data_IF_188349515086
#
_entry.id   IF_188349515086
#
_cell.length_a   1.000
_cell.length_b   1.000
_cell.length_c   1.000
_cell.angle_alpha   90.00
_cell.angle_beta   90.00
_cell.angle_gamma   90.00
#
_symmetry.space_group_name_H-M   'P 1'
#
loop_
_entity.id
_entity.type
_entity.pdbx_description
1 polymer ?
#
# COMPACT_ATOMS: atom_id res chain seq x y z
N UNK A 1 -8.24 56.89 -54.81
CA UNK A 1 -7.40 57.45 -53.40
C UNK A 1 -7.42 56.27 -52.61
N UNK A 2 -6.18 55.81 -52.32
CA UNK A 2 -5.28 54.26 -51.39
C UNK A 2 -5.74 55.15 -50.08
N UNK A 3 -6.28 54.30 -48.97
CA UNK A 3 -5.85 54.40 -47.57
C UNK A 3 -5.06 53.05 -47.07
N UNK A 4 -3.95 53.53 -46.29
CA UNK A 4 -2.90 52.37 -45.97
C UNK A 4 -3.63 52.20 -44.37
N UNK A 5 -3.49 51.00 -44.09
CA UNK A 5 -3.50 50.65 -42.82
C UNK A 5 -2.58 50.45 -42.17
N UNK A 6 -2.39 50.61 -40.92
CA UNK A 6 -0.65 50.43 -40.22
C UNK A 6 -1.11 49.41 -39.38
N UNK A 7 -0.65 48.18 -39.13
CA UNK A 7 -0.48 47.23 -38.02
C UNK A 7 0.17 47.72 -36.98
N UNK A 8 0.10 47.61 -35.69
CA UNK A 8 0.18 47.44 -34.23
C UNK A 8 1.26 46.31 -33.80
N UNK A 9 2.29 46.40 -33.75
CA UNK A 9 3.78 45.44 -33.43
C UNK A 9 3.39 45.28 -31.95
N UNK A 10 3.15 43.57 -31.49
CA UNK A 10 3.25 42.62 -30.62
C UNK A 10 4.04 42.78 -29.33
N UNK A 11 4.03 43.01 -28.41
CA UNK A 11 5.30 42.92 -27.34
C UNK A 11 5.06 41.94 -26.48
N UNK A 12 6.07 40.79 -27.01
CA UNK A 12 7.02 39.64 -26.22
C UNK A 12 7.04 40.45 -24.64
N UNK A 13 5.89 39.69 -23.59
CA UNK A 13 6.26 39.69 -22.16
C UNK A 13 6.58 37.92 -22.25
N UNK A 14 7.73 37.77 -21.11
CA UNK A 14 8.21 36.61 -21.07
C UNK A 14 7.71 35.89 -19.67
N UNK A 15 6.81 35.52 -19.59
CA UNK A 15 6.19 34.67 -18.59
C UNK A 15 7.58 33.23 -17.63
N UNK A 16 7.71 33.31 -16.49
CA UNK A 16 8.66 32.44 -16.04
C UNK A 16 7.51 31.32 -15.84
N UNK A 17 8.56 30.19 -16.59
CA UNK A 17 8.05 28.58 -15.95
C UNK A 17 8.10 28.30 -14.96
N UNK A 18 6.76 27.89 -14.49
CA UNK A 18 6.66 27.20 -13.22
C UNK A 18 6.14 25.48 -13.75
N UNK A 19 7.32 25.49 -13.52
CA UNK A 19 6.55 23.59 -13.30
C UNK A 19 5.69 22.91 -12.38
N UNK A 20 4.07 23.61 -12.60
CA UNK A 20 3.34 22.59 -12.01
C UNK A 20 3.13 21.28 -12.47
N UNK A 21 3.05 20.43 -11.15
CA UNK A 21 2.91 19.04 -11.44
C UNK A 21 1.16 18.96 -11.97
N UNK A 22 0.79 19.11 -13.28
CA UNK A 22 -0.68 18.65 -13.76
C UNK A 22 -1.16 17.52 -13.03
N UNK A 23 -2.33 17.24 -12.32
CA UNK A 23 -2.81 16.23 -11.89
C UNK A 23 -3.68 16.84 -12.93
N UNK A 24 -3.61 15.05 -13.95
CA UNK A 24 -4.68 15.06 -14.86
C UNK A 24 -6.35 14.87 -13.94
N UNK A 25 -7.17 15.59 -13.94
CA UNK A 25 -8.95 15.93 -13.26
C UNK A 25 -10.03 14.61 -14.00
N UNK A 26 -9.80 13.77 -13.90
CA UNK A 26 -11.10 13.04 -14.79
C UNK A 26 -11.98 13.55 -15.22
N UNK A 27 -12.31 13.48 -16.35
CA UNK A 27 -13.06 14.17 -17.26
C UNK A 27 -14.42 13.52 -16.61
N UNK A 28 -15.35 15.08 -16.17
CA UNK A 28 -16.77 14.87 -15.66
C UNK A 28 -17.91 14.31 -16.20
N UNK A 29 -17.53 13.83 -17.26
CA UNK A 29 -18.22 13.09 -18.26
C UNK A 29 -18.70 11.80 -18.17
N UNK A 30 -17.95 10.65 -17.23
CA UNK A 30 -17.83 9.61 -16.61
C UNK A 30 -19.09 9.42 -15.05
N UNK A 31 -20.04 9.35 -15.22
CA UNK A 31 -20.72 9.06 -13.92
C UNK A 31 -20.29 8.77 -12.90
N UNK A 32 -19.77 9.41 -12.31
CA UNK A 32 -19.01 9.15 -10.95
C UNK A 32 -20.57 9.29 -9.97
N UNK A 33 -20.80 8.21 -9.17
CA UNK A 33 -21.18 7.21 -7.73
C UNK A 33 -20.81 8.58 -7.21
N UNK A 34 -21.40 9.51 -6.07
CA UNK A 34 -21.31 10.63 -5.20
C UNK A 34 -19.89 9.56 -4.04
N UNK A 35 -20.41 8.23 -4.18
CA UNK A 35 -19.35 7.64 -3.35
C UNK A 35 -19.21 6.24 -3.94
N UNK A 36 -18.05 5.89 -3.90
CA UNK A 36 -17.43 4.74 -4.26
C UNK A 36 -18.08 3.22 -4.10
N UNK A 37 -18.69 2.37 -5.01
CA UNK A 37 -18.92 0.99 -4.36
C UNK A 37 -18.51 0.64 -3.31
N UNK A 38 -17.23 0.26 -3.27
CA UNK A 38 -16.70 -0.30 -2.04
C UNK A 38 -16.68 0.28 -1.10
N UNK A 39 -16.94 1.20 -0.49
CA UNK A 39 -17.25 2.01 0.84
C UNK A 39 -18.66 1.32 1.50
N UNK A 40 -19.61 1.26 0.40
CA UNK A 40 -21.21 0.39 0.62
C UNK A 40 -20.98 -1.05 1.34
N UNK A 41 -19.33 -1.57 1.20
CA UNK A 41 -19.86 -3.07 2.00
C UNK A 41 -18.80 -2.94 3.28
N UNK A 42 -18.73 -3.76 3.95
CA UNK A 42 -17.87 -4.52 4.54
C UNK A 42 -17.04 -5.58 4.32
N UNK A 43 -16.35 -5.65 4.24
CA UNK A 43 -15.01 -7.32 3.65
C UNK A 43 -14.77 -7.98 5.02
N UNK A 44 -15.27 -8.97 4.51
CA UNK A 44 -14.46 -10.02 5.79
C UNK A 44 -13.87 -11.32 4.37
N UNK A 45 -12.32 -11.72 4.79
CA UNK A 45 -11.79 -12.05 3.81
C UNK A 45 -10.96 -13.47 4.68
N UNK A 46 -11.41 -14.23 4.11
CA UNK A 46 -10.44 -15.59 5.09
C UNK A 46 -8.55 -15.75 4.23
N UNK A 47 -8.14 -16.48 5.49
CA UNK A 47 -6.28 -16.11 5.34
C UNK A 47 -6.25 -17.22 5.84
N UNK A 48 -5.37 -18.25 4.83
CA UNK A 48 -5.05 -19.24 5.48
C UNK A 48 -3.88 -19.22 5.94
N UNK A 49 -3.53 -20.36 7.05
CA UNK A 49 -2.90 -20.68 7.56
C UNK A 49 -1.79 -20.80 7.01
N UNK A 50 -0.10 -21.26 6.90
CA UNK A 50 0.68 -21.65 6.32
C UNK A 50 1.93 -21.91 7.45
N UNK A 51 2.03 -23.65 7.34
CA UNK A 51 3.30 -24.09 8.20
C UNK A 51 4.38 -23.63 8.14
N UNK A 52 4.77 -23.40 6.81
CA UNK A 52 6.09 -22.75 6.47
C UNK A 52 6.16 -21.61 6.06
N UNK A 53 5.84 -20.24 6.36
CA UNK A 53 5.30 -18.81 5.99
C UNK A 53 6.61 -17.92 5.74
N UNK A 54 7.98 -18.54 6.08
CA UNK A 54 8.93 -17.44 6.07
C UNK A 54 10.42 -18.53 5.68
N UNK A 55 10.94 -17.85 4.69
CA UNK A 55 12.18 -18.64 4.70
C UNK A 55 13.38 -17.32 4.10
N UNK A 56 14.36 -17.46 5.07
CA UNK A 56 15.34 -16.30 4.99
C UNK A 56 16.77 -16.61 3.37
N UNK A 57 15.81 -17.55 2.71
CA UNK A 57 16.53 -17.60 1.32
C UNK A 57 15.74 -17.36 0.24
N UNK A 58 14.31 -17.57 0.77
CA UNK A 58 13.37 -17.43 -0.35
C UNK A 58 12.67 -16.46 -0.31
N UNK A 59 11.97 -15.97 1.09
CA UNK A 59 11.38 -15.08 1.56
C UNK A 59 10.03 -15.81 1.74
N UNK A 60 9.09 -15.27 1.81
CA UNK A 60 7.25 -15.51 1.59
C UNK A 60 7.49 -16.78 0.77
N UNK A 61 6.81 -17.74 1.55
CA UNK A 61 6.72 -19.19 1.15
C UNK A 61 4.91 -19.34 0.14
N UNK A 62 4.57 -18.52 -0.07
CA UNK A 62 2.73 -18.38 -0.58
C UNK A 62 2.79 -18.27 -1.64
N UNK A 63 2.11 -19.77 -2.27
CA UNK A 63 1.50 -19.75 -3.93
C UNK A 63 0.66 -19.07 -4.07
N UNK A 64 -0.05 -19.34 -5.13
CA UNK A 64 -1.36 -18.94 -5.72
C UNK A 64 -3.18 -18.94 -4.68
N UNK A 65 -2.67 -20.21 -4.13
CA UNK A 65 -3.96 -20.67 -3.36
C UNK A 65 -3.80 -19.33 -2.28
N UNK A 66 -2.65 -18.32 -1.89
CA UNK A 66 -2.86 -17.57 -0.81
C UNK A 66 -3.05 -15.94 -1.26
N UNK A 67 -3.51 -15.66 -2.65
CA UNK A 67 -4.09 -14.52 -3.18
C UNK A 67 -5.31 -14.06 -2.39
N UNK A 68 -5.16 -12.80 -2.10
CA UNK A 68 -5.99 -11.80 -1.45
C UNK A 68 -7.33 -11.56 -2.53
N UNK A 69 -8.41 -11.57 -2.05
CA UNK A 69 -9.11 -11.54 -3.11
C UNK A 69 -9.01 -9.83 -3.49
N UNK A 70 -9.45 -9.14 -4.86
CA UNK A 70 -9.70 -7.48 -5.07
C UNK A 70 -10.65 -7.25 -5.29
N UNK A 71 -10.99 -6.09 -4.80
CA UNK A 71 -11.50 -5.33 -4.35
C UNK A 71 -12.30 -4.16 -5.16
N UNK A 72 -11.04 -3.85 -5.95
CA UNK A 72 -10.92 -2.73 -6.93
C UNK A 72 -12.12 -2.52 -8.19
N UNK A 73 -11.96 -3.80 -8.74
CA UNK A 73 -13.05 -4.10 -9.65
C UNK A 73 -14.15 -3.59 -9.35
N UNK A 74 -14.68 -3.37 -7.90
CA UNK A 74 -16.39 -2.73 -7.87
C UNK A 74 -16.23 -1.58 -7.92
N UNK A 75 -14.89 -0.65 -7.70
CA UNK A 75 -15.24 0.93 -8.36
C UNK A 75 -14.27 0.92 -9.87
N UNK A 76 -14.57 0.06 -10.37
CA UNK A 76 -13.84 0.02 -12.20
C UNK A 76 -12.25 -0.44 -12.18
N UNK A 77 -11.77 -0.24 -10.97
CA UNK A 77 -10.27 -0.37 -11.34
C UNK A 77 -9.49 -1.54 -11.36
N UNK A 78 -8.54 -1.54 -12.16
CA UNK A 78 -8.23 -2.77 -12.56
C UNK A 78 -6.52 -3.32 -11.96
N UNK A 79 -7.00 -4.55 -11.33
CA UNK A 79 -5.27 -4.30 -10.30
C UNK A 79 -4.46 -4.52 -11.16
N UNK A 80 -3.62 -3.92 -10.64
CA UNK A 80 -1.76 -4.38 -11.44
C UNK A 80 -1.07 -4.91 -10.43
N UNK A 81 -1.23 -5.43 -9.51
CA UNK A 81 -0.18 -6.58 -8.45
C UNK A 81 -0.93 -7.35 -7.95
N UNK A 82 -0.11 -8.75 -8.21
CA UNK A 82 -0.69 -9.96 -7.43
C UNK A 82 -0.19 -9.96 -5.56
N UNK A 83 -1.01 -9.86 -5.09
CA UNK A 83 -0.83 -9.95 -3.93
C UNK A 83 -1.31 -11.04 -2.65
N UNK A 84 -0.39 -11.95 -1.69
CA UNK A 84 -0.58 -13.06 -1.59
C UNK A 84 -0.67 -12.52 -0.25
N UNK A 85 -1.14 -13.30 0.89
CA UNK A 85 -0.98 -13.27 2.32
C UNK A 85 -1.22 -14.86 2.80
N UNK A 86 -0.50 -15.06 4.14
CA UNK A 86 -0.67 -16.03 5.08
C UNK A 86 0.17 -15.73 6.11
N UNK A 87 -0.48 -16.79 7.46
CA UNK A 87 -0.02 -16.37 8.55
C UNK A 87 0.64 -17.85 9.33
N UNK A 88 0.97 -17.79 10.44
CA UNK A 88 0.99 -18.83 11.48
C UNK A 88 1.03 -18.37 12.92
N UNK A 89 1.63 -19.34 13.54
CA UNK A 89 1.89 -18.63 15.16
C UNK A 89 3.32 -17.48 15.48
N UNK A 90 4.16 -17.43 14.00
CA UNK A 90 4.95 -17.05 14.03
C UNK A 90 4.75 -15.36 13.92
N UNK A 91 3.96 -15.25 12.97
CA UNK A 91 3.41 -13.79 12.68
C UNK A 91 2.32 -13.87 11.20
N UNK A 92 2.70 -12.79 10.42
CA UNK A 92 2.23 -12.58 9.03
C UNK A 92 2.84 -12.31 8.14
N UNK A 93 2.87 -12.96 7.15
CA UNK A 93 3.93 -12.74 5.76
C UNK A 93 2.99 -12.42 4.54
N UNK A 94 3.44 -11.49 3.99
CA UNK A 94 2.85 -11.17 1.98
C UNK A 94 3.83 -11.82 1.24
N UNK A 95 3.49 -11.78 0.26
CA UNK A 95 4.26 -11.71 -1.12
C UNK A 95 3.09 -10.86 -2.25
N UNK A 96 4.25 -9.85 -3.14
CA UNK A 96 3.53 -8.97 -4.15
C UNK A 96 4.96 -9.37 -5.32
N UNK A 97 3.53 -9.19 -6.53
CA UNK A 97 4.51 -8.84 -7.70
C UNK A 97 3.59 -7.84 -8.41
N UNK A 98 4.72 -6.78 -8.65
CA UNK A 98 4.24 -5.69 -9.84
C UNK A 98 4.63 -5.93 -11.15
N UNK A 99 4.25 -5.74 -12.26
CA UNK A 99 4.27 -6.33 -13.45
C UNK A 99 4.42 -4.78 -14.75
N UNK A 100 5.02 -4.86 -15.84
CA UNK A 100 4.43 -3.92 -16.89
C UNK A 100 5.05 -2.77 -16.74
N UNK A 101 6.22 -2.79 -15.90
CA UNK A 101 7.35 -1.29 -15.54
C UNK A 101 7.91 -1.33 -16.42
N UNK A 102 8.41 -0.18 -16.61
CA UNK A 102 9.46 0.42 -18.00
C UNK A 102 10.62 0.89 -17.27
N UNK A 103 10.60 1.10 -15.75
CA UNK A 103 11.71 1.92 -14.81
C UNK A 103 11.82 1.32 -13.41
N UNK A 104 13.13 0.86 -12.73
CA UNK A 104 13.23 0.96 -12.06
C UNK A 104 12.30 1.46 -10.71
N UNK A 105 11.76 0.53 -9.43
CA UNK A 105 11.08 1.44 -9.06
C UNK A 105 11.55 2.43 -8.32
N UNK A 106 11.04 3.37 -7.59
CA UNK A 106 11.51 4.71 -6.82
C UNK A 106 11.03 4.15 -5.58
N UNK A 107 12.23 4.06 -4.72
CA UNK A 107 12.40 3.74 -3.22
C UNK A 107 12.80 4.45 -2.92
N UNK A 108 13.19 5.30 -1.64
CA UNK A 108 13.76 6.16 -0.80
C UNK A 108 13.81 5.67 0.84
N UNK A 109 14.59 5.71 1.27
CA UNK A 109 14.75 5.08 2.72
C UNK A 109 14.21 6.63 3.81
N UNK A 110 14.50 7.40 2.65
CA UNK A 110 13.86 8.82 3.91
C UNK A 110 12.80 9.60 3.09
N UNK A 111 11.92 8.85 2.49
CA UNK A 111 10.61 8.86 2.17
C UNK A 111 9.47 7.52 2.12
N UNK A 112 9.97 6.88 3.17
CA UNK A 112 9.12 5.43 2.91
C UNK A 112 7.77 5.51 2.80
N UNK A 113 7.21 6.53 3.05
CA UNK A 113 5.51 6.88 2.47
C UNK A 113 5.15 6.87 1.22
N UNK A 114 6.07 7.91 0.69
CA UNK A 114 6.06 8.09 -1.21
C UNK A 114 6.78 6.94 -2.00
N UNK A 115 7.03 6.36 -0.86
CA UNK A 115 7.91 5.31 -2.11
C UNK A 115 7.58 4.23 -2.79
N UNK A 116 7.58 3.97 -4.09
CA UNK A 116 6.84 2.23 -4.78
C UNK A 116 7.07 0.76 -3.39
N UNK A 117 6.16 0.46 -3.59
CA UNK A 117 6.51 -0.83 -2.44
C UNK A 117 4.83 -1.06 -2.04
N UNK A 118 4.85 -1.89 -0.68
CA UNK A 118 3.60 -2.47 0.03
C UNK A 118 3.41 -1.73 1.84
N UNK A 119 2.84 -1.12 1.68
CA UNK A 119 2.20 -0.97 3.06
C UNK A 119 1.41 -1.45 3.09
N UNK A 120 1.12 -1.50 4.63
CA UNK A 120 0.22 -2.80 5.34
C UNK A 120 -0.33 -2.11 6.25
N UNK A 121 -1.53 -2.15 6.98
CA UNK A 121 -1.96 -2.11 8.02
C UNK A 121 -2.68 -2.77 9.28
N UNK A 122 -2.45 -3.25 10.08
CA UNK A 122 -2.98 -4.38 11.06
C UNK A 122 -3.56 -3.86 11.98
N UNK A 123 -4.68 -4.04 12.54
CA UNK A 123 -5.43 -4.01 13.76
C UNK A 123 -5.47 -5.62 14.81
N UNK A 124 -4.44 -6.50 15.20
CA UNK A 124 -4.25 -7.08 16.00
C UNK A 124 -5.85 -7.61 16.67
N UNK A 125 -6.75 -6.86 17.27
CA UNK A 125 -8.04 -6.54 17.70
C UNK A 125 -8.85 -6.78 17.20
N UNK A 126 -8.98 -6.15 15.69
CA UNK A 126 -10.04 -6.36 14.64
C UNK A 126 -11.69 -5.35 15.55
N UNK A 127 -10.73 -4.06 15.72
CA UNK A 127 -11.95 -3.37 16.59
C UNK A 127 -12.83 -2.81 15.85
N UNK A 128 -14.14 -3.28 15.72
CA UNK A 128 -14.55 -2.28 14.53
C UNK A 128 -15.52 -0.92 15.30
N UNK A 129 -15.53 -0.08 14.25
CA UNK A 129 -16.39 1.29 14.75
C UNK A 129 -15.30 2.26 15.28
N UNK A 130 -14.26 1.91 15.17
CA UNK A 130 -13.05 3.19 16.21
C UNK A 130 -12.39 3.29 14.78
N UNK A 131 -12.49 5.04 15.04
CA UNK A 131 -12.04 6.02 14.28
C UNK A 131 -10.50 6.30 14.50
N UNK A 132 -10.01 5.96 15.26
CA UNK A 132 -8.66 6.33 15.53
C UNK A 132 -7.44 5.22 16.27
N UNK A 133 -7.10 5.03 15.36
CA UNK A 133 -5.73 3.67 15.76
C UNK A 133 -5.06 3.86 17.42
N UNK A 134 -5.25 2.36 17.67
CA UNK A 134 -4.73 2.50 19.48
C UNK A 134 -3.44 1.57 19.46
N UNK A 135 -2.85 1.08 20.78
CA UNK A 135 -1.55 0.65 20.54
C UNK A 135 -1.53 -0.84 19.45
N UNK A 136 -2.76 -1.53 19.75
CA UNK A 136 -2.92 -2.79 18.41
C UNK A 136 -2.73 -2.52 17.18
N UNK A 137 -2.66 -1.29 16.57
CA UNK A 137 -3.07 -0.80 14.95
C UNK A 137 -1.10 -0.31 14.78
N UNK A 138 -1.31 -1.80 13.85
CA UNK A 138 0.33 -1.10 12.93
C UNK A 138 0.40 -0.96 11.73
N UNK A 139 1.06 -0.16 11.37
CA UNK A 139 1.73 0.48 9.99
C UNK A 139 2.91 0.06 9.65
N UNK A 140 3.10 -0.75 8.98
CA UNK A 140 4.29 -1.13 8.24
C UNK A 140 4.87 -0.99 6.71
N UNK A 141 5.89 -0.68 6.42
CA UNK A 141 6.14 -0.31 4.84
C UNK A 141 7.08 -1.22 4.55
N UNK A 142 7.21 -1.86 3.34
CA UNK A 142 8.37 -2.65 2.73
C UNK A 142 8.62 -2.00 1.41
N UNK A 143 10.07 -2.02 0.70
CA UNK A 143 10.13 -1.55 0.04
C UNK A 143 10.45 -2.19 -1.32
N UNK A 144 10.81 -2.83 -2.41
CA UNK A 144 11.97 -3.37 -3.09
C UNK A 144 13.46 -3.29 -3.16
N UNK A 145 13.28 -1.93 -2.67
CA UNK A 145 14.93 -1.40 -3.13
C UNK A 145 14.77 -0.35 -2.19
N UNK A 146 15.77 1.07 -1.98
CA UNK A 146 15.90 2.29 -1.22
C UNK A 146 17.05 1.93 -0.24
N UNK A 147 17.42 0.72 0.21
CA UNK A 147 18.13 0.68 1.22
C UNK A 147 19.58 0.52 0.84
N UNK A 148 20.97 0.40 1.44
CA UNK A 148 21.66 0.04 1.38
C UNK A 148 23.24 1.26 1.23
N UNK A 149 24.10 1.34 1.06
CA UNK A 149 24.79 2.28 0.30
C UNK A 149 24.50 2.66 -1.50
N UNK A 150 24.06 1.42 -2.34
CA UNK A 150 23.75 1.03 -3.23
C UNK A 150 21.92 1.59 -3.36
N UNK A 151 21.53 1.91 -2.66
CA UNK A 151 19.53 2.16 -2.58
C UNK A 151 19.57 0.48 -3.45
N UNK A 152 19.95 -0.15 -3.38
CA UNK A 152 19.72 -1.60 -3.90
C UNK A 152 18.93 -2.34 -3.13
N UNK A 153 19.44 -2.72 -2.16
CA UNK A 153 18.50 -3.35 -0.95
C UNK A 153 17.30 -2.89 -0.35
N UNK A 154 16.30 -4.05 -0.22
CA UNK A 154 14.96 -3.67 0.40
C UNK A 154 14.92 -3.09 1.65
N UNK A 155 14.22 -2.79 2.18
CA UNK A 155 14.28 -1.67 3.23
C UNK A 155 12.60 -2.38 3.83
N UNK A 156 12.46 -2.88 4.93
CA UNK A 156 10.96 -2.66 6.01
C UNK A 156 11.29 -1.71 7.17
N UNK A 157 10.25 -1.41 7.76
CA UNK A 157 10.08 -0.12 8.32
C UNK A 157 8.75 -0.22 9.59
N UNK A 158 8.39 0.05 10.25
CA UNK A 158 7.28 0.84 10.89
C UNK A 158 7.41 2.09 10.70
N UNK A 159 5.89 2.28 10.14
CA UNK A 159 5.81 3.89 10.43
C UNK A 159 4.31 3.90 11.04
N UNK A 160 4.30 5.07 12.02
CA UNK A 160 3.02 6.07 12.79
C UNK A 160 1.89 5.95 12.05
N UNK A 161 0.91 5.73 12.43
CA UNK A 161 -0.47 6.06 11.98
C UNK A 161 -0.99 7.54 12.33
N UNK A 162 -0.86 8.68 11.30
CA UNK A 162 -1.32 9.69 11.93
C UNK A 162 -2.58 10.01 13.13
N UNK A 163 -2.71 10.69 13.66
CA UNK A 163 -3.86 11.16 14.70
C UNK A 163 -4.42 10.00 15.46
N UNK A 164 -3.58 8.60 15.92
CA UNK A 164 -3.80 7.51 16.33
C UNK A 164 -3.82 7.73 18.58
N UNK A 165 -5.12 7.32 18.88
CA UNK A 165 -5.31 7.76 20.09
C UNK A 165 -3.85 7.28 21.12
N UNK A 166 -3.14 6.07 20.58
CA UNK A 166 -2.23 5.15 21.26
C UNK A 166 -1.14 4.68 20.39
N UNK A 167 0.47 5.18 19.77
CA UNK A 167 1.14 4.49 19.14
C UNK A 167 0.96 2.99 19.15
N UNK A 168 1.67 1.98 18.55
CA UNK A 168 2.23 0.64 18.80
C UNK A 168 3.56 0.39 19.26
N UNK A 169 4.03 -0.31 20.38
CA UNK A 169 5.23 -0.27 20.36
C UNK A 169 6.19 -0.26 18.95
N UNK A 170 7.38 0.30 19.12
CA UNK A 170 8.22 0.49 18.18
C UNK A 170 8.64 -0.82 17.98
N UNK A 171 9.44 -1.42 16.49
CA UNK A 171 9.61 -1.73 16.13
C UNK A 171 10.98 -1.79 16.39
N UNK A 172 12.05 -2.59 16.32
CA UNK A 172 13.47 -2.45 16.35
C UNK A 172 13.97 -3.15 14.51
N UNK A 173 15.02 -2.43 14.72
CA UNK A 173 15.68 -2.64 13.36
C UNK A 173 16.23 -3.96 12.58
N UNK A 174 15.09 -4.23 11.79
CA UNK A 174 15.79 -5.76 11.47
C UNK A 174 14.30 -6.76 12.08
N UNK A 175 13.90 -6.31 12.74
CA UNK A 175 12.60 -6.95 13.08
C UNK A 175 11.64 -7.50 12.11
N UNK A 176 11.45 -6.68 11.38
CA UNK A 176 10.86 -6.98 10.09
C UNK A 176 11.88 -7.18 9.12
N UNK A 177 11.45 -8.62 8.33
CA UNK A 177 11.58 -8.93 7.30
C UNK A 177 11.38 -8.95 6.18
N UNK A 178 12.69 -8.37 4.79
CA UNK A 178 12.24 -8.54 3.69
C UNK A 178 12.77 -9.11 2.62
N UNK A 179 12.60 -9.50 1.57
CA UNK A 179 13.52 -9.80 0.18
C UNK A 179 12.67 -9.19 -1.00
N UNK A 180 13.46 -9.13 -1.86
CA UNK A 180 13.05 -8.69 -3.28
C UNK A 180 13.51 -9.20 -4.85
N UNK A 181 12.58 -8.91 -5.40
CA UNK A 181 13.59 -9.42 -6.77
C UNK A 181 13.31 -8.09 -7.14
N UNK A 182 14.21 -7.71 -8.15
CA UNK A 182 14.00 -5.93 -8.82
C UNK A 182 14.10 -6.37 -10.49
N UNK A 183 13.48 -6.08 -11.61
CA UNK A 183 13.84 -5.98 -12.88
C UNK A 183 13.72 -4.42 -13.47
N UNK A 184 13.55 -4.45 -14.50
CA UNK A 184 13.30 -3.24 -15.45
C UNK A 184 11.47 -3.15 -15.04
N UNK A 185 11.31 -4.34 -15.67
CA UNK A 185 9.90 -4.40 -15.94
C UNK A 185 8.84 -5.35 -14.82
N UNK A 186 9.77 -5.11 -13.81
CA UNK A 186 8.84 -6.08 -12.58
C UNK A 186 9.58 -5.57 -11.17
N UNK A 187 8.78 -6.20 -10.31
CA UNK A 187 9.26 -6.46 -8.94
C UNK A 187 8.39 -7.75 -7.97
N UNK A 188 8.90 -8.53 -7.22
CA UNK A 188 8.46 -9.42 -6.83
C UNK A 188 8.99 -8.86 -5.10
N UNK A 189 8.52 -8.68 -4.40
CA UNK A 189 8.51 -8.30 -2.87
C UNK A 189 8.03 -9.26 -1.76
N UNK A 190 8.62 -9.65 -1.24
CA UNK A 190 8.30 -10.88 0.54
C UNK A 190 8.95 -10.02 1.52
N UNK A 191 7.67 -10.07 2.21
CA UNK A 191 7.34 -9.13 3.26
C UNK A 191 6.73 -10.36 4.85
N UNK A 192 7.47 -9.87 6.33
CA UNK A 192 6.99 -10.85 7.12
C UNK A 192 7.67 -9.87 8.40
N UNK A 193 6.39 -9.75 9.22
CA UNK A 193 5.95 -9.12 10.01
C UNK A 193 6.46 -10.50 11.12
N UNK A 194 6.76 -10.52 12.14
CA UNK A 194 7.14 -11.80 13.32
C UNK A 194 6.18 -11.13 14.31
N UNK A 195 5.63 -12.21 14.45
CA UNK A 195 4.42 -11.95 16.09
C UNK A 195 4.70 -10.93 17.29
N UNK A 196 6.30 -11.07 17.19
CA UNK A 196 6.88 -9.70 18.31
C UNK A 196 6.84 -8.66 17.81
N UNK A 197 6.17 -8.11 16.93
CA UNK A 197 6.15 -6.79 16.49
C UNK A 197 5.16 -6.21 16.36
N UNK A 198 3.77 -7.15 16.67
CA UNK A 198 2.40 -7.41 16.74
C UNK A 198 1.88 -7.23 17.70
N UNK A 199 2.10 -6.41 18.40
CA UNK A 199 1.05 -6.43 19.66
C UNK A 199 0.08 -6.67 19.39
N UNK A 200 -0.39 -7.72 20.81
CA UNK A 200 -1.53 -8.43 21.10
C UNK A 200 -1.89 -9.50 19.95
N UNK A 201 -1.16 -9.59 19.10
CA UNK A 201 -1.46 -11.09 18.09
C UNK A 201 -1.03 -12.19 18.83
N UNK A 202 -2.24 -12.90 18.85
CA UNK A 202 -2.94 -13.75 19.42
C UNK A 202 -3.83 -14.74 18.41
N UNK A 203 -3.17 -15.53 17.46
CA UNK A 203 -4.20 -16.17 16.51
C UNK A 203 -5.37 -17.38 17.32
N UNK A 204 -4.71 -18.33 18.19
CA UNK A 204 -5.59 -18.86 18.64
C UNK A 204 -6.42 -18.52 19.96
N UNK A 205 -6.72 -17.46 20.29
CA UNK A 205 -7.48 -16.70 20.94
C UNK A 205 -8.22 -16.01 20.20
N UNK A 206 -7.51 -15.15 19.34
CA UNK A 206 -8.47 -13.87 18.51
C UNK A 206 -7.73 -14.24 17.11
N UNK A 207 -8.95 -15.06 16.30
CA UNK A 207 -8.33 -15.34 15.01
C UNK A 207 -8.47 -14.43 13.93
N UNK A 208 -8.90 -13.30 14.46
CA UNK A 208 -9.54 -11.77 13.23
C UNK A 208 -8.66 -10.73 13.71
N UNK A 209 -8.09 -10.02 12.57
CA UNK A 209 -7.75 -8.75 12.57
C UNK A 209 -8.44 -8.01 11.85
N UNK A 210 -8.20 -6.29 11.70
CA UNK A 210 -8.67 -5.60 10.96
C UNK A 210 -7.54 -5.57 10.12
N UNK A 211 -7.93 -5.46 8.49
CA UNK A 211 -6.49 -4.83 7.85
C UNK A 211 -6.79 -4.02 6.27
N UNK A 212 -5.72 -3.67 6.01
CA UNK A 212 -6.00 -3.05 4.86
C UNK A 212 -4.24 -3.22 4.16
N UNK A 213 -3.96 -2.80 3.12
CA UNK A 213 -2.62 -2.71 2.18
C UNK A 213 -2.90 -1.74 1.62
N UNK A 214 -1.85 -0.96 1.10
CA UNK A 214 -1.73 -0.10 -0.33
C UNK A 214 -0.58 -0.36 -1.18
N UNK A 215 -0.57 -0.46 -2.15
CA UNK A 215 0.75 -0.74 -3.49
C UNK A 215 0.29 0.59 -3.94
N UNK A 216 1.77 1.38 -3.47
CA UNK A 216 2.00 2.40 -4.09
C UNK A 216 2.86 1.96 -5.66
N UNK A 217 3.04 2.48 -7.25
CA UNK A 217 3.52 2.15 -7.83
C UNK A 217 3.46 3.40 -8.73
N UNK A 218 4.44 4.34 -8.90
CA UNK A 218 5.00 5.34 -9.35
C UNK A 218 4.41 5.66 -11.04
N UNK A 219 4.61 4.55 -12.03
CA UNK A 219 3.85 3.61 -13.06
C UNK A 219 2.90 3.34 -13.25
N UNK A 220 2.12 2.74 -11.98
CA UNK A 220 0.76 2.42 -12.51
C UNK A 220 -0.05 2.26 -11.71
N UNK A 221 0.23 3.58 -10.48
CA UNK A 221 -0.57 4.22 -9.69
C UNK A 221 -0.51 3.43 -8.24
N UNK A 222 -1.95 3.44 -7.52
CA UNK A 222 -2.18 3.42 -6.28
C UNK A 222 -3.14 1.61 -6.31
N UNK A 223 -2.61 0.27 -5.76
CA UNK A 223 -4.18 -0.10 -5.68
C UNK A 223 -3.98 -0.46 -4.28
N UNK A 224 -5.43 -0.55 -3.56
CA UNK A 224 -5.69 -0.70 -2.09
C UNK A 224 -7.01 -1.54 -2.30
N UNK A 225 -6.59 -2.24 -0.79
CA UNK A 225 -7.52 -3.62 -0.38
C UNK A 225 -8.91 -3.16 -0.21
N UNK A 226 -9.45 -2.40 0.87
CA UNK A 226 -10.60 -2.67 1.23
C UNK A 226 -11.40 -1.29 0.69
N UNK A 227 -10.37 0.11 0.84
CA UNK A 227 -10.81 1.64 0.99
C UNK A 227 -9.97 2.02 -0.41
N UNK A 228 -10.92 2.98 -1.51
CA UNK A 228 -10.00 3.44 -2.43
C UNK A 228 -9.24 4.77 -1.87
N UNK A 229 -8.45 5.68 -2.27
CA UNK A 229 -7.81 6.75 -2.36
C UNK A 229 -8.82 7.70 -1.56
N UNK A 230 -10.03 7.99 -1.89
CA UNK A 230 -11.05 8.64 -1.56
C UNK A 230 -11.38 8.76 0.55
N UNK A 231 -10.44 7.65 0.45
CA UNK A 231 -10.94 7.24 2.09
C UNK A 231 -10.01 7.65 2.92
N UNK A 232 -9.68 8.24 4.08
CA UNK A 232 -8.68 8.33 4.97
C UNK A 232 -8.54 6.92 5.89
N UNK A 233 -8.16 6.17 4.62
CA UNK A 233 -7.64 4.64 5.51
C UNK A 233 -6.39 4.51 6.41
N UNK A 234 -5.33 5.62 5.87
CA UNK A 234 -4.36 5.20 6.50
C UNK A 234 -3.82 5.87 8.06
N UNK A 235 -4.99 6.80 8.22
CA UNK A 235 -5.45 7.03 9.46
C UNK A 235 -6.39 6.47 10.47
N UNK A 236 -7.52 5.65 9.61
CA UNK A 236 -9.04 5.36 10.53
C UNK A 236 -9.35 3.92 9.80
N UNK A 237 -9.20 3.18 11.33
CA UNK A 237 -8.94 1.45 10.92
C UNK A 237 -10.67 1.08 10.73
N UNK A 238 -11.47 2.28 10.56
CA UNK A 238 -12.96 1.86 10.88
C UNK A 238 -13.20 1.37 9.30
N UNK A 239 -12.35 2.09 8.22
CA UNK A 239 -11.78 2.02 6.78
C UNK A 239 -11.31 0.70 6.46
N UNK A 240 -10.69 -0.19 7.51
CA UNK A 240 -10.02 -1.55 6.84
C UNK A 240 -11.12 -2.55 6.97
N UNK A 241 -10.84 -3.59 6.35
CA UNK A 241 -11.47 -5.07 6.10
C UNK A 241 -11.60 -5.97 7.09
N UNK A 242 -12.43 -6.82 7.72
CA UNK A 242 -12.13 -8.16 8.91
C UNK A 242 -10.92 -9.10 7.77
N UNK A 243 -10.33 -9.80 8.60
CA UNK A 243 -9.16 -10.91 7.89
C UNK A 243 -9.92 -11.63 8.77
N UNK A 244 -10.63 -13.43 8.50
CA UNK A 244 -10.24 -14.33 9.59
C UNK A 244 -9.24 -15.18 9.23
N UNK A 245 -8.21 -15.60 10.17
CA UNK A 245 -7.57 -16.56 10.33
C UNK A 245 -7.68 -17.87 10.18
N UNK A 246 -7.84 -18.72 9.32
CA UNK A 246 -8.36 -20.12 9.02
C UNK A 246 -7.15 -20.91 8.89
N UNK A 247 -7.42 -22.00 9.15
CA UNK A 247 -6.97 -23.13 8.86
C UNK A 247 -6.22 -24.10 7.45
#
# INVERSE_FOLDING_TARGET
MRAVASSPTAGLEDEPAHGGIRFLMPDPSTDSSLIAPRFLFRFAVDVRRCDKLWSAKLGALLDESYRLADFGELDGETPFADVRMGWNAEGLAWWVRVEGRRQLPWCRESRLDESDGLQVWVDTRATTGVHRASQFCHRFVFLPRGGGRTAEEPVADQLLINRARENARPVRARELQVRSKVTKSAYELSAFAPAVTLGGFDPETQPRLGFTYAILDRERGLQTFSAGAGFPYEEDPSCWAELHLVE
#
